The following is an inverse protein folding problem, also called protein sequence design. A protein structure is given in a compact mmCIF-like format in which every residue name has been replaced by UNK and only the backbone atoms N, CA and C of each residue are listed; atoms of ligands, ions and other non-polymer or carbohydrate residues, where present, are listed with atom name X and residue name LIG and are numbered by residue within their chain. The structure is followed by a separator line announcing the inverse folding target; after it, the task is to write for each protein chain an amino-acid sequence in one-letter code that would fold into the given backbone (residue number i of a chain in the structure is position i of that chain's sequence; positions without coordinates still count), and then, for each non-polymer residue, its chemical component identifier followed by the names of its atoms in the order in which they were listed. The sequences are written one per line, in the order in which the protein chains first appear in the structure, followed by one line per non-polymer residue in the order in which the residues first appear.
data_IF_683835380989
#
_entry.id   IF_683835380989
#
_cell.length_a   1.000
_cell.length_b   1.000
_cell.length_c   1.000
_cell.angle_alpha   90.00
_cell.angle_beta   90.00
_cell.angle_gamma   90.00
#
_symmetry.space_group_name_H-M   'P 1'
#
loop_
_entity.id
_entity.type
_entity.pdbx_description
1 polymer ?
#
# COMPACT_ATOMS: atom_id res chain seq x y z
N UNK A 1 -16.54 -3.85 -2.78
CA UNK A 1 -16.21 -3.69 -3.75
C UNK A 1 -16.23 -2.73 -4.83
N UNK A 2 -15.43 -1.98 -5.49
CA UNK A 2 -15.04 -0.75 -6.10
C UNK A 2 -15.23 -1.83 -7.86
N UNK A 3 -16.07 -1.57 -8.71
CA UNK A 3 -15.76 -1.59 -10.19
C UNK A 3 -15.41 -0.51 -11.54
N UNK A 4 -14.24 -0.92 -11.68
CA UNK A 4 -13.21 0.10 -12.20
C UNK A 4 -12.60 -0.89 -13.64
N UNK A 5 -12.54 -0.02 -14.90
CA UNK A 5 -12.50 -0.69 -15.84
C UNK A 5 -10.98 -1.60 -16.35
N UNK A 6 -10.17 -1.12 -14.86
CA UNK A 6 -9.26 -2.19 -15.13
C UNK A 6 -9.44 -3.41 -13.99
N UNK A 7 -10.56 -3.82 -13.63
CA UNK A 7 -10.93 -4.67 -12.71
C UNK A 7 -11.45 -4.54 -11.31
N UNK A 8 -11.80 -4.92 -10.71
CA UNK A 8 -12.46 -4.98 -9.01
C UNK A 8 -11.77 -4.32 -8.23
N UNK A 9 -11.81 -3.64 -7.37
CA UNK A 9 -11.34 -3.26 -6.29
C UNK A 9 -11.90 -3.85 -4.97
N UNK A 10 -11.03 -4.12 -4.18
CA UNK A 10 -11.44 -4.67 -3.12
C UNK A 10 -11.38 -3.59 -2.05
N UNK A 11 -12.43 -3.41 -1.15
CA UNK A 11 -13.31 -2.19 -0.96
C UNK A 11 -14.21 -2.53 0.01
N UNK A 12 -14.35 -2.09 1.69
CA UNK A 12 -14.93 -2.38 2.63
C UNK A 12 -15.18 -1.85 3.29
N UNK A 13 -16.20 -1.28 3.80
CA UNK A 13 -16.44 -0.15 5.05
C UNK A 13 -17.53 -0.14 6.42
N UNK A 14 -16.91 0.07 7.24
CA UNK A 14 -17.57 0.39 8.40
C UNK A 14 -17.19 1.39 9.92
N UNK A 15 -18.42 1.42 10.29
CA UNK A 15 -18.69 2.40 11.31
C UNK A 15 -18.73 3.92 10.96
N UNK A 16 -18.59 5.03 11.60
CA UNK A 16 -19.19 6.18 11.33
C UNK A 16 -18.35 7.30 11.79
N UNK A 17 -17.97 9.04 11.16
CA UNK A 17 -17.19 9.75 11.35
C UNK A 17 -15.52 9.83 10.74
N UNK A 18 -14.88 10.33 11.51
CA UNK A 18 -13.56 10.72 10.57
C UNK A 18 -13.11 9.41 9.44
N UNK A 19 -12.93 9.58 8.14
CA UNK A 19 -12.66 8.68 7.42
C UNK A 19 -11.24 8.46 7.41
N UNK A 20 -10.95 7.11 8.21
CA UNK A 20 -9.65 6.31 7.60
C UNK A 20 -9.90 5.49 6.49
N UNK A 21 -8.53 5.40 5.40
CA UNK A 21 -8.61 4.43 5.19
C UNK A 21 -7.10 3.65 4.83
N UNK A 22 -7.32 2.50 5.15
CA UNK A 22 -6.61 1.43 5.65
C UNK A 22 -5.93 0.75 4.49
N UNK A 23 -4.39 0.46 4.47
CA UNK A 23 -3.63 -0.27 2.90
C UNK A 23 -2.77 -0.82 4.00
N UNK A 24 -2.94 -2.52 3.67
CA UNK A 24 -2.04 -3.28 4.39
C UNK A 24 -0.86 -3.42 3.39
N UNK A 25 0.09 -4.29 4.13
CA UNK A 25 1.51 -4.49 3.18
C UNK A 25 1.24 -5.76 2.36
N UNK A 26 2.30 -5.85 2.11
CA UNK A 26 2.43 -7.12 0.76
C UNK A 26 2.12 -8.35 1.60
N UNK A 27 1.62 -9.47 1.08
CA UNK A 27 1.05 -10.95 1.00
C UNK A 27 -0.18 -10.99 2.00
N UNK A 28 -0.74 -9.42 2.26
CA UNK A 28 -2.20 -9.20 3.21
C UNK A 28 -2.89 -8.34 2.55
N UNK A 29 -3.83 -8.38 2.96
CA UNK A 29 -5.50 -8.03 2.34
C UNK A 29 -6.37 -7.15 3.90
N UNK A 30 -7.20 -6.38 3.13
CA UNK A 30 -7.79 -5.30 3.97
C UNK A 30 -8.18 -5.82 5.37
N UNK A 31 -8.49 -7.05 5.24
CA UNK A 31 -8.55 -8.11 6.60
C UNK A 31 -7.64 -8.18 7.72
N UNK A 32 -6.45 -7.52 7.69
CA UNK A 32 -4.87 -7.16 8.25
C UNK A 32 -6.04 -6.01 9.59
N UNK A 33 -6.50 -5.31 9.31
CA UNK A 33 -6.68 -4.27 9.49
C UNK A 33 -8.14 -4.76 10.93
N UNK A 34 -8.59 -5.56 11.17
CA UNK A 34 -10.00 -6.26 11.75
C UNK A 34 -9.68 -6.03 13.20
N UNK A 35 -8.25 -6.76 13.30
CA UNK A 35 -8.23 -6.07 14.79
C UNK A 35 -8.35 -4.80 15.38
N UNK A 36 -7.52 -4.18 14.81
CA UNK A 36 -7.36 -2.68 14.94
C UNK A 36 -8.38 -2.16 15.13
N UNK A 37 -9.51 -1.82 13.92
CA UNK A 37 -10.66 -1.38 13.83
C UNK A 37 -11.66 -2.03 15.07
N UNK A 38 -11.73 -3.23 15.65
CA UNK A 38 -12.42 -3.55 16.35
C UNK A 38 -12.35 -2.63 18.08
N UNK A 39 -10.99 -2.32 18.66
CA UNK A 39 -10.56 -1.58 19.00
C UNK A 39 -10.82 -0.32 19.11
N UNK A 40 -11.25 0.04 18.03
CA UNK A 40 -11.66 1.49 17.96
C UNK A 40 -12.96 1.83 18.39
N UNK A 41 -13.94 1.12 18.22
CA UNK A 41 -15.19 0.89 18.64
C UNK A 41 -16.45 1.96 18.09
N UNK A 42 -16.37 1.42 16.48
CA UNK A 42 -16.69 2.58 15.74
C UNK A 42 -16.49 4.26 15.58
N UNK A 43 -15.37 4.76 16.70
CA UNK A 43 -14.79 5.89 16.75
C UNK A 43 -14.48 6.67 15.07
N UNK A 44 -14.49 5.65 14.10
CA UNK A 44 -13.81 5.98 12.56
C UNK A 44 -14.85 5.66 12.09
N UNK A 45 -15.10 5.90 10.94
CA UNK A 45 -15.53 5.22 9.14
C UNK A 45 -13.78 4.55 8.71
N UNK A 46 -13.88 3.26 8.91
CA UNK A 46 -12.88 2.21 8.51
C UNK A 46 -13.01 2.09 6.92
N UNK A 47 -12.56 2.12 5.87
CA UNK A 47 -12.28 2.06 4.33
C UNK A 47 -11.28 1.18 4.72
N UNK A 48 -11.48 -0.14 3.97
CA UNK A 48 -10.38 -1.30 3.64
C UNK A 48 -9.99 -1.52 2.46
N UNK A 49 -8.81 -1.81 1.89
CA UNK A 49 -8.31 -2.12 0.90
C UNK A 49 -7.41 -3.53 0.99
N UNK A 50 -7.24 -3.56 -0.58
CA UNK A 50 -6.07 -4.81 -0.81
C UNK A 50 -4.92 -4.03 -1.74
N UNK A 51 -3.54 -4.65 -1.79
CA UNK A 51 -3.32 -4.07 -2.94
C UNK A 51 -3.19 -4.84 -4.45
N UNK A 52 -2.48 -4.48 -5.35
CA UNK A 52 -2.67 -5.25 -6.87
C UNK A 52 -2.59 -6.63 -6.25
N UNK A 53 -3.33 -7.34 -6.95
CA UNK A 53 -3.38 -8.87 -6.85
C UNK A 53 -3.64 -9.70 -5.28
N UNK A 54 -3.94 -8.97 -4.34
CA UNK A 54 -4.10 -9.78 -3.28
C UNK A 54 -5.89 -9.13 -3.00
N UNK A 55 -6.44 -9.91 -2.07
CA UNK A 55 -7.91 -9.93 -2.02
C UNK A 55 -8.53 -10.02 -3.40
N UNK A 56 -9.57 -9.05 -3.03
CA UNK A 56 -10.66 -9.14 -4.28
C UNK A 56 -9.95 -7.86 -5.29
N UNK A 57 -9.03 -7.41 -5.14
CA UNK A 57 -8.29 -6.14 -6.26
C UNK A 57 -7.56 -7.05 -7.12
N UNK A 58 -8.26 -6.73 -8.49
CA UNK A 58 -7.10 -7.03 -9.71
C UNK A 58 -5.62 -6.90 -9.27
N UNK A 59 -4.96 -7.81 -10.65
CA UNK A 59 -3.87 -7.52 -10.58
C UNK A 59 -3.64 -7.03 -11.82
N UNK A 60 -3.13 -5.77 -12.17
CA UNK A 60 -2.94 -4.88 -13.13
C UNK A 60 -1.81 -4.63 -13.71
N UNK A 61 -0.47 -4.92 -13.07
CA UNK A 61 0.75 -4.73 -13.45
C UNK A 61 1.34 -5.73 -14.73
N UNK A 62 2.06 -5.26 -15.45
CA UNK A 62 2.49 -6.31 -16.48
C UNK A 62 4.33 -5.69 -15.97
N UNK A 63 5.00 -6.96 -17.21
CA UNK A 63 6.18 -6.70 -17.21
C UNK A 63 6.69 -5.58 -17.06
N UNK A 64 6.31 -4.53 -18.25
CA UNK A 64 6.89 -3.52 -18.66
C UNK A 64 6.43 -2.32 -17.80
N UNK A 65 5.37 -2.67 -16.68
CA UNK A 65 4.83 -1.40 -15.91
C UNK A 65 4.10 -1.85 -14.55
N UNK A 66 5.48 -2.17 -13.69
CA UNK A 66 5.44 -2.59 -12.31
C UNK A 66 5.77 -1.82 -11.07
N UNK A 67 5.71 -0.71 -11.41
CA UNK A 67 5.72 0.77 -10.41
C UNK A 67 5.10 0.86 -9.68
N UNK A 68 5.74 1.77 -8.22
CA UNK A 68 4.19 2.44 -7.63
C UNK A 68 3.37 2.64 -8.27
N UNK A 69 3.53 3.51 -9.05
CA UNK A 69 2.74 4.48 -9.28
C UNK A 69 0.86 3.70 -10.00
N UNK A 70 1.17 2.54 -9.99
CA UNK A 70 0.10 1.40 -10.53
C UNK A 70 -0.72 1.09 -8.77
N UNK A 71 -0.21 1.31 -8.10
CA UNK A 71 -0.80 0.63 -6.65
C UNK A 71 -0.71 2.55 -5.91
N UNK A 72 -0.63 3.20 -6.21
CA UNK A 72 -1.33 4.53 -5.89
C UNK A 72 -2.34 4.93 -6.98
N UNK A 73 -2.65 4.75 -7.86
CA UNK A 73 -3.65 4.94 -8.71
C UNK A 73 -4.92 3.70 -8.14
N UNK A 74 -4.68 2.71 -7.80
CA UNK A 74 -5.79 2.04 -6.99
C UNK A 74 -6.28 2.90 -5.86
N UNK A 75 -5.09 3.32 -4.81
CA UNK A 75 -5.22 3.61 -3.65
C UNK A 75 -6.17 5.30 -3.76
N UNK A 76 -5.55 5.99 -4.45
CA UNK A 76 -6.54 7.29 -5.17
C UNK A 76 -7.60 6.91 -5.86
N UNK A 77 -8.19 5.81 -6.38
CA UNK A 77 -9.64 5.68 -6.86
C UNK A 77 -10.37 5.00 -5.60
N UNK A 78 -9.76 4.11 -4.33
CA UNK A 78 -10.22 4.27 -3.24
C UNK A 78 -10.30 5.30 -2.37
N UNK A 79 -9.78 6.10 -2.26
CA UNK A 79 -9.68 7.70 -1.47
C UNK A 79 -11.01 8.21 -1.71
N UNK A 80 -10.96 8.11 -3.41
CA UNK A 80 -12.00 9.12 -3.77
C UNK A 80 -13.34 8.54 -4.27
N UNK A 81 -13.59 7.37 -3.75
CA UNK A 81 -15.13 6.60 -3.31
C UNK A 81 -15.10 6.84 -1.75
N UNK A 82 -14.20 6.89 -1.04
CA UNK A 82 -14.32 6.82 0.68
C UNK A 82 -14.65 8.23 0.68
N UNK A 83 -14.66 9.33 -0.01
CA UNK A 83 -14.91 11.20 -0.03
C UNK A 83 -13.67 11.92 0.53
N UNK A 84 -12.91 12.15 -0.36
CA UNK A 84 -11.49 12.80 0.17
C UNK A 84 -12.33 14.17 0.56
N UNK A 85 -10.77 14.85 1.61
CA UNK A 85 -10.02 14.20 1.93
C UNK A 85 -9.97 13.28 2.84
N UNK A 86 -9.25 12.64 3.00
CA UNK A 86 -9.26 10.79 4.09
C UNK A 86 -7.87 11.24 5.07
N UNK A 87 -7.91 10.68 6.20
CA UNK A 87 -6.83 10.27 6.69
C UNK A 87 -6.44 8.79 6.53
N UNK A 88 -4.92 8.38 5.60
CA UNK A 88 -4.59 7.63 5.01
C UNK A 88 -3.11 6.77 6.18
N UNK A 89 -3.40 5.57 6.01
CA UNK A 89 -2.84 4.88 7.31
C UNK A 89 -2.66 3.62 5.83
N UNK A 90 -1.26 3.95 6.29
CA UNK A 90 -0.07 2.42 5.22
C UNK A 90 0.56 1.78 6.07
N UNK A 91 0.83 0.20 6.02
CA UNK A 91 1.83 -0.42 6.26
C UNK A 91 2.26 -1.22 5.60
N UNK A 92 3.71 -1.65 6.01
CA UNK A 92 4.90 -1.99 4.90
C UNK A 92 4.99 -1.15 3.89
N UNK A 93 4.52 -2.50 2.45
CA UNK A 93 4.35 -1.62 0.92
C UNK A 93 2.99 -0.88 0.79
N UNK A 94 2.10 -0.85 1.48
CA UNK A 94 1.20 -0.17 1.99
C UNK A 94 1.59 1.81 2.09
N UNK A 95 2.70 1.33 3.05
CA UNK A 95 2.93 2.57 3.67
C UNK A 95 4.08 3.47 2.12
N UNK A 96 4.71 2.86 1.50
CA UNK A 96 5.29 3.39 0.26
C UNK A 96 4.14 3.68 -0.33
N UNK A 97 3.24 2.78 -0.36
CA UNK A 97 1.89 3.42 -1.63
C UNK A 97 1.11 4.61 -1.07
N UNK A 98 1.41 4.64 0.35
CA UNK A 98 0.52 5.66 0.86
C UNK A 98 1.36 7.52 0.73
N UNK A 99 2.83 6.91 0.60
CA UNK A 99 3.60 8.07 0.39
C UNK A 99 4.10 8.47 -1.31
N UNK A 100 3.59 7.79 -2.00
CA UNK A 100 3.53 8.09 -3.54
C UNK A 100 2.46 8.66 -3.90
N UNK A 101 1.17 8.30 -3.28
CA UNK A 101 -0.11 9.07 -3.05
C UNK A 101 0.04 10.48 -2.36
N UNK A 102 0.64 10.35 -1.32
CA UNK A 102 0.59 11.84 -0.93
C UNK A 102 1.66 12.89 -2.09
N UNK A 103 2.65 11.99 -2.22
CA UNK A 103 3.73 13.32 -3.07
C UNK A 103 2.67 13.93 -4.81
N UNK A 104 2.12 12.60 -5.06
CA UNK A 104 1.64 12.95 -6.18
C UNK A 104 -0.29 13.86 -6.30
N UNK A 105 -0.69 13.75 -5.34
CA UNK A 105 -2.03 14.33 -4.96
C UNK A 105 -2.51 14.21 -3.51
N UNK A 106 -1.63 15.37 -2.60
CA UNK A 106 -1.81 15.84 -1.85
C UNK A 106 -3.10 16.10 -0.91
N UNK A 107 -3.74 16.64 -2.05
CA UNK A 107 -5.10 17.86 -1.60
C UNK A 107 -6.19 16.27 -1.11
N UNK A 108 -6.10 14.73 -1.69
CA UNK A 108 -6.73 13.82 -1.29
C UNK A 108 -6.35 13.34 -0.20
N UNK A 109 -5.99 13.89 0.84
CA UNK A 109 -4.92 13.31 2.28
C UNK A 109 -5.26 14.72 3.35
N UNK A 110 -6.18 14.58 4.69
CA UNK A 110 -5.54 15.35 5.46
C UNK A 110 -4.79 14.72 6.90
N UNK A 111 -4.19 13.86 6.61
CA UNK A 111 -3.51 13.21 7.30
C UNK A 111 -2.05 11.29 6.47
N UNK A 112 -1.03 11.44 6.53
CA UNK A 112 -0.85 10.43 6.12
C UNK A 112 0.13 9.74 7.64
N UNK A 113 -0.18 8.30 7.95
CA UNK A 113 0.33 7.44 8.78
C UNK A 113 0.99 6.17 8.62
N UNK A 114 2.17 6.16 8.14
CA UNK A 114 3.21 5.40 7.74
C UNK A 114 3.80 4.50 8.95
N UNK A 115 3.38 3.24 8.71
CA UNK A 115 3.82 1.82 9.23
C UNK A 115 4.76 0.98 9.13
N UNK A 116 6.18 1.22 9.60
CA UNK A 116 7.14 0.18 9.12
C UNK A 116 7.67 0.30 7.62
N UNK A 117 7.50 1.32 6.77
CA UNK A 117 7.31 1.49 5.39
C UNK A 117 8.83 0.90 5.11
N UNK A 118 8.96 0.02 4.16
CA UNK A 118 10.62 -0.33 3.78
C UNK A 118 10.73 0.39 2.41
N UNK A 119 11.49 1.88 2.98
CA UNK A 119 11.71 3.40 2.18
C UNK A 119 13.42 2.68 2.36
N UNK A 120 14.23 1.65 1.76
CA UNK A 120 15.61 1.71 2.28
C UNK A 120 16.41 2.79 1.25
N UNK A 121 15.98 2.99 0.52
CA UNK A 121 16.75 4.49 -0.23
C UNK A 121 16.67 5.39 0.70
N UNK A 122 16.25 5.71 1.73
CA UNK A 122 16.31 6.88 2.62
C UNK A 122 17.61 6.68 3.52
N UNK A 123 18.05 5.63 3.43
CA UNK A 123 19.37 4.73 4.30
C UNK A 123 20.03 5.77 3.51
N UNK A 124 20.45 5.49 2.25
CA UNK A 124 21.93 6.38 1.47
C UNK A 124 21.84 7.81 1.45
N UNK A 125 20.53 8.05 1.85
CA UNK A 125 20.28 9.52 1.66
C UNK A 125 20.59 10.29 3.22
N UNK A 126 20.81 9.25 4.35
CA UNK A 126 21.41 9.33 5.57
C UNK A 126 22.59 9.26 5.77
N UNK A 127 23.21 8.73 4.61
CA UNK A 127 24.68 8.46 4.76
C UNK A 127 25.08 6.82 5.74
N UNK A 128 23.93 6.22 5.43
CA UNK A 128 23.94 4.62 6.36
C UNK A 128 24.08 3.49 5.05
N UNK A 129 25.12 3.97 3.97
CA UNK A 129 25.51 2.89 3.02
C UNK A 129 25.61 1.81 3.73
N UNK A 130 25.93 0.66 4.45
CA UNK A 130 26.43 -0.38 5.17
C UNK A 130 24.85 -0.70 5.30
N UNK A 131 24.02 -0.39 6.37
CA UNK A 131 22.50 -0.78 6.47
C UNK A 131 21.84 -1.22 4.72
N UNK A 132 22.04 0.20 4.02
CA UNK A 132 21.62 0.21 2.92
C UNK A 132 22.02 -1.04 1.93
N UNK A 133 23.37 -1.37 1.76
CA UNK A 133 23.90 -2.47 1.38
C UNK A 133 23.54 -3.92 1.32
N UNK A 134 23.72 -3.85 3.52
CA UNK A 134 22.88 -5.68 3.77
C UNK A 134 21.88 -5.48 3.63
N UNK A 135 20.83 -4.34 3.04
CA UNK A 135 19.36 -4.79 2.96
C UNK A 135 18.92 -5.15 1.85
N UNK A 136 19.74 -4.47 0.84
CA UNK A 136 19.66 -5.17 -1.27
C UNK A 136 20.16 -6.37 -1.02
N UNK A 137 21.40 -6.90 -0.31
CA UNK A 137 22.31 -8.41 -0.39
C UNK A 137 21.31 -9.34 -0.01
N UNK A 138 20.20 -9.09 1.28
CA UNK A 138 19.38 -9.60 1.87
C UNK A 138 17.89 -9.84 1.02
N UNK A 139 17.89 -9.01 0.53
CA UNK A 139 16.07 -9.00 -0.25
C UNK A 139 16.96 -9.74 -1.80
N UNK A 140 18.01 -8.81 -2.47
CA UNK A 140 18.26 -9.99 -3.48
C UNK A 140 18.27 -11.80 -3.21
N UNK A 141 19.16 -12.19 -2.03
CA UNK A 141 19.26 -13.34 -1.97
C UNK A 141 17.74 -14.11 -1.82
N UNK A 142 17.32 -13.40 -1.02
CA UNK A 142 15.71 -14.15 -0.96
C UNK A 142 14.18 -14.14 -2.11
N UNK A 143 14.56 -13.12 -3.20
CA UNK A 143 14.11 -13.62 -4.56
C UNK A 143 14.91 -14.59 -5.62
N UNK A 144 16.30 -14.79 -5.50
CA UNK A 144 17.01 -15.39 -6.10
C UNK A 144 16.67 -16.87 -5.82
N UNK A 145 15.97 -16.80 -4.05
CA UNK A 145 15.62 -18.27 -4.22
C UNK A 145 14.35 -18.73 -4.37
N UNK A 146 13.45 -18.23 -4.83
CA UNK A 146 11.64 -17.92 -5.30
C UNK A 146 12.07 -18.49 -6.35
N UNK A 147 11.17 -19.97 -6.47
CA UNK A 147 11.16 -20.66 -7.96
C UNK A 147 10.15 -20.06 -9.06
N UNK A 148 10.62 -20.16 -9.96
CA UNK A 148 10.29 -19.67 -11.35
C UNK A 148 10.70 -17.98 -11.70
N UNK A 149 11.97 -17.70 -11.12
CA UNK A 149 12.40 -16.08 -11.51
C UNK A 149 14.16 -16.57 -11.76
N UNK A 150 14.02 -17.11 -12.74
CA UNK A 150 15.34 -17.40 -14.05
C UNK A 150 15.44 -16.18 -14.40
N UNK A 151 14.67 -15.05 -14.89
CA UNK A 151 15.03 -13.76 -15.76
C UNK A 151 14.56 -12.75 -15.38
N UNK A 152 14.77 -12.20 -14.25
CA UNK A 152 14.62 -10.77 -14.16
C UNK A 152 16.23 -10.07 -13.85
N UNK A 153 16.74 -10.10 -15.56
CA UNK A 153 17.73 -9.45 -15.37
C UNK A 153 17.87 -7.91 -15.64
N UNK A 154 18.02 -7.21 -14.55
CA UNK A 154 18.44 -6.01 -14.35
C UNK A 154 17.81 -4.00 -14.46
#
# INVERSE_FOLDING_TARGET
MIEDPGGPIDYDETGEGPTLVLVPGSCSTGAAWRSMISHWKGAFRCVTTSLLGYGGTAERRTADNADISREAEIIETVIRRAGAPVHLVGHSFGGLTGLAVALRRPQLLRSLTILEAPAAEILRHAGEDQHYVAFRNMTGAYFRRLPGRSSLRH
#
